data_IF_637214953676
#
_entry.id   IF_637214953676
#
_cell.length_a   1.000
_cell.length_b   1.000
_cell.length_c   1.000
_cell.angle_alpha   90.00
_cell.angle_beta   90.00
_cell.angle_gamma   90.00
#
_symmetry.space_group_name_H-M   'P 1'
#
loop_
_entity.id
_entity.type
_entity.pdbx_description
1 polymer ?
#
# COMPACT_ATOMS: atom_id res chain seq x y z
N UNK A 1 15.34 18.45 -55.85
CA UNK A 1 16.53 17.16 -55.56
C UNK A 1 15.49 16.20 -54.25
N UNK A 2 14.55 15.63 -54.26
CA UNK A 2 14.14 14.78 -53.48
C UNK A 2 15.17 14.44 -51.95
N UNK A 3 15.25 14.71 -51.07
CA UNK A 3 15.95 14.28 -50.14
C UNK A 3 15.22 12.87 -49.52
N UNK A 4 16.91 11.72 -49.36
CA UNK A 4 16.87 10.21 -49.61
C UNK A 4 15.62 10.25 -48.14
N UNK A 5 14.39 9.39 -48.04
CA UNK A 5 13.72 8.69 -46.83
C UNK A 5 14.15 9.20 -45.51
N UNK A 6 15.50 8.79 -45.29
CA UNK A 6 16.34 8.85 -44.09
C UNK A 6 17.07 10.15 -43.98
N UNK A 7 17.41 10.56 -44.75
CA UNK A 7 18.03 12.36 -44.54
C UNK A 7 16.70 13.22 -44.00
N UNK A 8 15.57 12.82 -44.39
CA UNK A 8 14.23 13.73 -44.40
C UNK A 8 14.02 13.44 -42.90
N UNK A 9 13.48 12.18 -42.58
CA UNK A 9 13.46 11.59 -41.11
C UNK A 9 14.07 12.01 -39.93
N UNK A 10 15.64 11.61 -40.20
CA UNK A 10 16.96 12.65 -39.59
C UNK A 10 16.45 13.96 -39.35
N UNK A 11 15.95 15.01 -40.41
CA UNK A 11 16.14 16.52 -40.14
C UNK A 11 14.44 17.07 -39.57
N UNK A 12 13.62 15.71 -39.33
CA UNK A 12 12.53 16.21 -38.55
C UNK A 12 12.67 15.76 -37.63
N UNK A 13 13.43 14.52 -37.10
CA UNK A 13 13.48 14.54 -35.60
C UNK A 13 14.60 15.32 -34.81
N UNK A 14 15.64 15.95 -35.38
CA UNK A 14 16.59 16.90 -35.33
C UNK A 14 15.32 18.01 -34.84
N UNK A 15 14.60 18.80 -35.81
CA UNK A 15 13.75 19.81 -35.39
C UNK A 15 13.51 19.63 -34.39
N UNK A 16 12.43 18.82 -34.05
CA UNK A 16 11.53 18.34 -33.16
C UNK A 16 12.24 18.02 -31.45
N UNK A 17 13.52 17.39 -31.75
CA UNK A 17 13.92 17.44 -30.18
C UNK A 17 14.60 18.69 -30.03
N UNK A 18 14.99 19.74 -30.89
CA UNK A 18 15.57 20.68 -30.67
C UNK A 18 14.17 21.78 -30.14
N UNK A 19 12.84 21.70 -30.93
CA UNK A 19 11.99 22.53 -30.00
C UNK A 19 11.54 22.12 -28.82
N UNK A 20 11.53 20.70 -28.47
CA UNK A 20 10.85 20.44 -27.05
C UNK A 20 11.95 20.31 -26.43
N UNK A 21 13.42 20.83 -26.79
CA UNK A 21 14.54 20.86 -25.84
C UNK A 21 14.56 22.43 -25.35
N UNK A 22 13.69 23.59 -26.34
CA UNK A 22 13.60 24.86 -26.22
C UNK A 22 12.49 25.16 -25.05
N UNK A 23 11.95 24.07 -24.71
CA UNK A 23 10.76 24.36 -23.69
C UNK A 23 11.37 23.78 -22.23
N UNK A 24 12.19 24.50 -22.21
CA UNK A 24 12.84 24.06 -20.66
C UNK A 24 11.92 23.61 -19.28
N UNK A 25 10.73 24.65 -19.32
CA UNK A 25 10.05 24.59 -18.24
C UNK A 25 9.20 23.57 -18.28
N UNK A 26 8.14 23.04 -19.27
CA UNK A 26 7.98 21.68 -19.63
C UNK A 26 8.70 20.65 -19.02
N UNK A 27 10.08 20.51 -20.06
CA UNK A 27 10.78 19.06 -19.98
C UNK A 27 11.37 19.02 -17.85
N UNK A 28 11.49 20.21 -17.58
CA UNK A 28 11.80 20.58 -15.91
C UNK A 28 10.72 19.58 -15.71
N UNK A 29 8.96 20.30 -15.64
CA UNK A 29 8.31 19.78 -14.84
C UNK A 29 7.60 18.47 -15.14
N UNK A 30 8.22 17.56 -16.52
CA UNK A 30 7.82 16.35 -17.03
C UNK A 30 8.55 15.62 -15.96
N UNK A 31 10.19 16.02 -15.48
CA UNK A 31 10.89 15.19 -15.02
C UNK A 31 10.96 14.94 -13.67
N UNK A 32 10.57 16.80 -13.13
CA UNK A 32 10.65 16.75 -11.73
C UNK A 32 9.35 16.26 -10.34
N UNK A 33 8.07 16.64 -11.87
CA UNK A 33 6.53 16.13 -10.79
C UNK A 33 6.50 14.65 -11.17
N UNK A 34 7.06 13.92 -11.53
CA UNK A 34 6.96 11.99 -11.46
C UNK A 34 8.09 12.00 -10.01
N UNK A 35 9.62 12.57 -10.21
CA UNK A 35 10.63 12.18 -9.36
C UNK A 35 10.29 12.90 -7.96
N UNK A 36 9.56 13.94 -7.97
CA UNK A 36 9.51 14.51 -6.53
C UNK A 36 8.08 14.45 -6.21
N UNK A 37 6.82 14.41 -7.04
CA UNK A 37 5.90 14.00 -6.47
C UNK A 37 5.56 12.93 -5.67
N UNK A 38 5.78 12.09 -6.89
CA UNK A 38 5.75 10.29 -5.94
C UNK A 38 5.80 10.23 -4.93
N UNK A 39 7.27 10.26 -4.36
CA UNK A 39 7.74 10.91 -2.98
C UNK A 39 7.40 11.34 -2.07
N UNK A 40 6.67 13.02 -2.75
CA UNK A 40 5.79 13.70 -1.90
C UNK A 40 4.39 13.29 -1.56
N UNK A 41 4.01 12.57 -2.93
CA UNK A 41 2.54 12.08 -2.50
C UNK A 41 2.54 11.21 -0.73
N UNK A 42 3.80 9.74 -1.44
CA UNK A 42 3.84 8.98 -0.08
C UNK A 42 4.36 9.57 1.24
N UNK A 43 5.48 10.60 1.26
CA UNK A 43 5.65 11.16 2.35
C UNK A 43 4.29 11.92 3.23
N UNK A 44 2.95 12.65 2.11
CA UNK A 44 2.20 12.69 2.68
C UNK A 44 1.27 12.28 3.27
N UNK A 45 0.69 10.99 2.11
CA UNK A 45 -0.27 10.23 2.87
C UNK A 45 0.54 9.51 4.32
N UNK A 46 1.91 8.95 4.43
CA UNK A 46 2.56 8.69 5.74
C UNK A 46 2.25 9.89 6.82
N UNK A 47 2.54 10.96 6.54
CA UNK A 47 2.29 12.06 7.10
C UNK A 47 0.96 12.45 7.66
N UNK A 48 0.01 12.47 6.87
CA UNK A 48 -1.53 12.11 7.47
C UNK A 48 -2.03 11.16 7.95
N UNK A 49 -1.61 9.60 7.75
CA UNK A 49 -1.83 9.16 9.00
C UNK A 49 -0.62 9.00 10.09
N UNK A 50 0.25 9.88 10.36
CA UNK A 50 0.93 10.19 11.89
C UNK A 50 0.20 11.51 12.60
N UNK A 51 -0.38 12.38 11.86
CA UNK A 51 -1.19 13.46 12.30
C UNK A 51 -2.24 13.18 12.83
N UNK A 52 -3.18 11.97 12.50
CA UNK A 52 -4.53 11.93 13.10
C UNK A 52 -3.95 11.02 14.30
N UNK A 53 -4.97 11.65 15.44
CA UNK A 53 -5.11 11.15 16.66
C UNK A 53 -6.10 9.87 16.61
N UNK A 54 -6.04 8.52 16.16
CA UNK A 54 -6.97 7.45 16.38
C UNK A 54 -7.51 7.53 17.68
N UNK A 55 -8.89 7.66 17.92
CA UNK A 55 -9.56 7.35 19.35
C UNK A 55 -10.24 6.09 19.52
N UNK A 56 -9.51 5.46 20.17
CA UNK A 56 -10.34 3.68 20.75
C UNK A 56 -10.89 4.15 22.16
N UNK A 57 -12.26 3.58 21.70
CA UNK A 57 -13.01 3.48 23.07
C UNK A 57 -13.03 1.58 23.82
N UNK A 58 -13.13 1.44 24.44
CA UNK A 58 -12.71 0.09 25.35
C UNK A 58 -14.09 -0.11 25.98
N UNK A 59 -15.55 -0.75 25.49
CA UNK A 59 -16.34 -0.23 26.15
C UNK A 59 -16.48 -1.82 27.11
N UNK A 60 -16.13 -2.05 28.44
CA UNK A 60 -15.93 -2.69 29.70
C UNK A 60 -16.92 -3.11 30.29
N UNK A 61 -18.15 -3.86 29.54
CA UNK A 61 -18.71 -4.41 30.71
C UNK A 61 -19.25 -5.21 31.70
N UNK A 62 -17.97 -6.14 31.22
CA UNK A 62 -17.31 -7.20 32.80
C UNK A 62 -16.40 -6.48 33.09
N UNK A 63 -16.52 -5.99 34.57
CA UNK A 63 -15.55 -5.32 35.54
C UNK A 63 -14.11 -6.77 36.08
N UNK A 64 -14.68 -7.67 36.06
CA UNK A 64 -13.41 -8.53 36.09
C UNK A 64 -12.33 -8.25 34.76
N UNK A 65 -13.09 -7.94 33.43
CA UNK A 65 -11.74 -7.99 32.48
C UNK A 65 -11.06 -6.77 32.42
N UNK A 66 -11.20 -6.07 33.16
CA UNK A 66 -10.19 -4.60 33.12
C UNK A 66 -8.98 -4.82 33.29
N UNK A 67 -7.74 -5.94 33.97
CA UNK A 67 -6.82 -6.18 33.55
C UNK A 67 -6.59 -6.86 32.75
N UNK A 68 -7.31 -7.62 31.59
CA UNK A 68 -6.75 -7.60 30.47
C UNK A 68 -6.92 -6.48 29.46
N UNK A 69 -8.12 -5.98 29.66
CA UNK A 69 -8.07 -4.59 28.52
C UNK A 69 -6.62 -3.48 28.71
N UNK A 70 -6.66 -3.44 30.28
CA UNK A 70 -5.50 -2.92 30.31
C UNK A 70 -4.55 -3.05 29.53
N UNK A 71 -4.09 -4.45 30.18
CA UNK A 71 -2.53 -4.93 29.30
C UNK A 71 -2.91 -4.81 27.72
N UNK A 72 -3.91 -5.65 27.11
CA UNK A 72 -4.08 -4.97 25.47
C UNK A 72 -4.17 -3.73 24.92
N UNK A 73 -4.24 -2.69 25.94
CA UNK A 73 -4.41 -1.29 25.60
C UNK A 73 -3.19 -0.74 25.70
N UNK A 74 -2.25 -1.47 26.37
CA UNK A 74 -1.00 -1.20 26.48
C UNK A 74 0.09 -1.63 25.55
N UNK A 75 -0.04 -2.56 25.00
CA UNK A 75 0.51 -3.10 24.06
C UNK A 75 0.00 -2.49 22.93
N UNK A 76 -1.45 -2.45 22.46
CA UNK A 76 -1.71 -1.28 21.23
C UNK A 76 -0.86 -0.11 21.45
N UNK A 77 -0.84 0.53 22.25
CA UNK A 77 -0.10 1.70 22.12
C UNK A 77 1.18 1.32 21.73
N UNK A 78 1.93 0.52 22.46
CA UNK A 78 3.42 0.56 22.04
C UNK A 78 3.91 0.10 20.90
N UNK A 79 2.51 -0.45 19.95
CA UNK A 79 2.48 -1.40 18.36
C UNK A 79 2.07 -0.31 17.78
N UNK A 80 1.34 0.59 18.06
CA UNK A 80 1.15 1.48 17.21
C UNK A 80 1.88 2.77 17.33
N UNK A 81 2.61 3.06 18.05
CA UNK A 81 3.59 3.92 18.47
C UNK A 81 5.34 3.43 17.29
N UNK A 82 5.08 2.12 17.29
CA UNK A 82 6.18 1.52 15.98
C UNK A 82 5.58 2.06 14.57
N UNK A 83 4.23 1.73 14.66
CA UNK A 83 3.77 2.07 12.87
C UNK A 83 3.71 3.71 12.91
N UNK A 84 3.89 4.78 13.56
CA UNK A 84 3.94 6.10 13.78
C UNK A 84 2.42 6.29 13.97
N UNK A 85 2.04 5.62 14.48
CA UNK A 85 0.29 6.25 14.99
C UNK A 85 0.40 6.30 16.23
N UNK A 86 -0.93 7.73 16.74
CA UNK A 86 -1.00 8.59 17.95
C UNK A 86 -2.37 7.94 17.96
N UNK A 87 -2.58 7.36 19.48
CA UNK A 87 -3.37 6.96 19.91
C UNK A 87 -4.12 7.53 20.96
N UNK A 88 -5.09 8.12 21.12
CA UNK A 88 -5.78 8.57 22.76
C UNK A 88 -7.44 7.29 23.04
N UNK A 89 -7.13 6.54 24.13
CA UNK A 89 -7.40 5.26 24.62
C UNK A 89 -8.50 5.77 25.77
N UNK A 90 -9.76 5.48 25.66
CA UNK A 90 -10.51 5.96 26.94
C UNK A 90 -11.06 4.31 27.30
N UNK A 91 -11.50 4.23 28.52
CA UNK A 91 -11.70 2.22 29.05
C UNK A 91 -12.66 3.14 30.15
N UNK A 92 -13.92 2.87 29.54
CA UNK A 92 -14.89 2.99 30.82
C UNK A 92 -16.26 1.94 30.25
N UNK A 93 -17.03 1.91 30.87
CA UNK A 93 -18.24 1.03 30.82
C UNK A 93 -19.29 1.80 30.03
N UNK A 94 -19.14 3.13 30.57
CA UNK A 94 -20.41 3.56 29.31
C UNK A 94 -19.29 4.61 28.34
N UNK A 95 -20.56 4.71 27.26
CA UNK A 95 -19.87 5.39 26.28
C UNK A 95 -19.43 7.07 26.65
N UNK A 96 -18.10 7.36 26.10
CA UNK A 96 -17.81 8.55 25.70
C UNK A 96 -18.39 9.69 25.18
N UNK A 97 -19.11 10.85 25.67
CA UNK A 97 -19.54 11.86 24.99
C UNK A 97 -19.50 12.37 23.13
N UNK A 98 -18.20 12.13 23.40
CA UNK A 98 -17.50 12.16 21.73
C UNK A 98 -17.38 10.95 21.04
N UNK A 99 -17.28 11.49 19.67
CA UNK A 99 -16.90 10.44 18.29
C UNK A 99 -15.56 10.17 18.93
N UNK A 100 -15.91 8.40 18.57
CA UNK A 100 -14.52 7.46 18.50
C UNK A 100 -14.71 6.46 16.98
N UNK A 101 -12.84 6.58 16.94
CA UNK A 101 -12.64 5.80 15.44
C UNK A 101 -12.80 4.42 15.26
N UNK A 102 -13.00 4.04 17.18
CA UNK A 102 -12.39 2.07 17.11
C UNK A 102 -13.33 2.28 17.96
N UNK A 103 -14.57 1.01 18.29
CA UNK A 103 -14.71 0.43 19.03
C UNK A 103 -14.60 -0.86 19.73
N UNK A 104 -13.99 -1.22 21.13
CA UNK A 104 -13.74 -2.44 21.66
C UNK A 104 -14.71 -2.81 22.43
N UNK A 105 -15.97 -3.41 22.07
CA UNK A 105 -16.62 -3.96 23.33
C UNK A 105 -16.34 -5.35 23.83
N UNK A 106 -16.25 -5.47 24.91
CA UNK A 106 -15.98 -6.55 25.99
C UNK A 106 -17.39 -6.89 26.82
N UNK A 107 -18.19 -7.23 26.28
CA UNK A 107 -19.48 -8.02 27.11
C UNK A 107 -19.27 -8.77 28.28
N UNK A 108 -20.43 -8.78 29.39
CA UNK A 108 -20.80 -9.77 30.46
C UNK A 108 -20.52 -11.03 29.86
N UNK A 109 -19.57 -11.85 30.93
CA UNK A 109 -19.48 -12.98 31.01
C UNK A 109 -17.74 -13.19 30.17
N UNK A 110 -17.21 -12.21 29.54
CA UNK A 110 -15.74 -12.53 28.89
C UNK A 110 -14.96 -13.02 30.01
N UNK A 111 -14.77 -12.64 31.04
CA UNK A 111 -13.61 -13.11 31.70
C UNK A 111 -13.68 -14.62 32.19
N UNK A 112 -15.30 -14.80 33.18
CA UNK A 112 -15.51 -16.50 33.40
C UNK A 112 -15.82 -17.26 32.31
N UNK A 113 -15.57 -16.57 31.16
CA UNK A 113 -15.83 -17.97 29.60
C UNK A 113 -14.01 -18.14 29.04
N UNK A 114 -13.33 -16.69 29.27
CA UNK A 114 -12.18 -17.02 29.12
C UNK A 114 -11.38 -18.00 29.90
N UNK A 115 -11.94 -17.64 31.33
CA UNK A 115 -10.72 -18.87 32.22
C UNK A 115 -11.11 -20.41 32.36
N UNK A 116 -12.44 -20.69 31.71
CA UNK A 116 -12.74 -21.73 31.57
C UNK A 116 -12.27 -22.34 30.87
N UNK A 117 -11.58 -23.91 30.75
CA UNK A 117 -11.07 -24.74 29.70
C UNK A 117 -11.44 -24.72 28.04
N UNK A 118 -13.13 -24.96 28.52
CA UNK A 118 -13.80 -24.88 27.28
C UNK A 118 -14.03 -23.37 26.82
N UNK A 119 -14.14 -23.01 27.50
CA UNK A 119 -15.35 -21.94 27.53
C UNK A 119 -14.96 -20.40 26.26
N UNK A 120 -15.72 -19.69 25.60
CA UNK A 120 -15.32 -18.91 24.37
C UNK A 120 -15.20 -17.28 24.91
N UNK A 121 -14.54 -16.70 25.20
CA UNK A 121 -14.75 -15.27 25.17
C UNK A 121 -15.01 -14.18 23.82
N UNK A 122 -16.03 -13.78 23.90
CA UNK A 122 -16.43 -12.90 22.57
C UNK A 122 -15.52 -11.77 22.86
N UNK A 123 -15.45 -10.77 22.02
CA UNK A 123 -14.84 -9.53 21.51
C UNK A 123 -15.52 -8.73 20.73
N UNK A 124 -16.26 -7.73 20.68
CA UNK A 124 -16.30 -7.26 19.40
C UNK A 124 -15.76 -5.91 18.98
N UNK A 125 -15.04 -5.65 17.78
CA UNK A 125 -14.40 -4.95 16.95
C UNK A 125 -15.14 -3.96 16.31
N UNK A 126 -15.41 -2.64 15.96
CA UNK A 126 -16.02 -1.67 15.30
C UNK A 126 -15.26 -0.87 15.01
N UNK A 127 -14.96 -0.44 13.54
CA UNK A 127 -14.24 0.54 13.03
C UNK A 127 -15.06 1.60 12.42
N UNK A 128 -14.40 2.74 11.95
CA UNK A 128 -14.92 4.05 11.33
C UNK A 128 -15.10 3.73 10.03
N UNK A 129 -15.77 3.59 9.04
CA UNK A 129 -15.66 3.82 7.91
C UNK A 129 -15.20 4.61 7.17
N UNK A 130 -14.26 4.69 6.15
CA UNK A 130 -13.33 5.90 5.68
C UNK A 130 -12.04 6.32 6.31
N UNK A 131 -11.81 5.74 7.44
CA UNK A 131 -10.76 6.41 8.20
C UNK A 131 -9.79 5.38 8.07
N UNK A 132 -8.72 5.55 7.64
CA UNK A 132 -7.43 4.66 7.25
C UNK A 132 -6.89 3.81 8.13
N UNK A 133 -6.53 4.72 9.26
CA UNK A 133 -6.14 4.45 10.58
C UNK A 133 -7.14 4.07 11.52
N UNK A 134 -8.13 3.89 11.64
CA UNK A 134 -9.54 2.89 12.46
C UNK A 134 -8.92 1.63 11.86
N UNK A 135 -8.72 1.45 10.70
CA UNK A 135 -8.14 0.29 9.45
C UNK A 135 -6.98 -0.53 10.66
N UNK A 136 -5.90 0.30 10.39
CA UNK A 136 -4.88 -0.15 10.74
C UNK A 136 -4.69 -0.54 12.38
N UNK A 137 -5.45 0.03 13.27
CA UNK A 137 -5.78 -0.01 14.40
C UNK A 137 -6.45 -1.16 14.82
N UNK A 138 -7.39 -1.86 13.83
CA UNK A 138 -8.42 -2.56 13.60
C UNK A 138 -7.66 -4.01 13.67
N UNK A 139 -6.71 -3.59 12.76
CA UNK A 139 -5.97 -5.09 12.25
C UNK A 139 -4.35 -5.03 13.68
N UNK A 140 -4.37 -4.25 14.12
CA UNK A 140 -3.49 -4.10 15.67
C UNK A 140 -4.03 -5.22 16.53
N UNK A 141 -4.86 -4.48 16.85
CA UNK A 141 -6.07 -5.06 18.39
C UNK A 141 -6.50 -6.74 17.82
N UNK A 142 -6.65 -7.13 16.50
CA UNK A 142 -6.51 -8.60 15.43
C UNK A 142 -5.54 -9.50 15.88
N UNK A 143 -4.28 -8.77 15.63
CA UNK A 143 -2.81 -9.16 16.13
C UNK A 143 -2.67 -9.58 17.83
N UNK A 144 -2.80 -8.50 18.08
CA UNK A 144 -2.49 -9.00 19.69
C UNK A 144 -3.92 -9.87 20.50
N UNK A 145 -4.60 -9.48 20.18
CA UNK A 145 -5.75 -10.96 20.39
C UNK A 145 -5.78 -12.44 19.66
N UNK A 146 -4.95 -11.79 18.62
CA UNK A 146 -4.45 -13.51 18.30
C UNK A 146 -3.22 -14.15 19.51
N UNK A 147 -2.61 -13.09 19.58
CA UNK A 147 -1.18 -13.74 20.45
C UNK A 147 -1.65 -13.71 21.86
N UNK A 148 -2.64 -13.01 22.37
CA UNK A 148 -3.08 -13.51 23.72
C UNK A 148 -4.20 -14.93 23.76
N UNK A 149 -5.09 -14.90 22.44
CA UNK A 149 -5.91 -16.33 22.62
C UNK A 149 -4.47 -17.24 22.42
N UNK A 150 -3.28 -17.73 21.45
CA UNK A 150 -2.36 -17.99 21.33
C UNK A 150 -1.90 -18.93 22.97
N UNK A 151 -1.34 -17.30 23.64
CA UNK A 151 -1.02 -17.84 25.56
C UNK A 151 -1.86 -18.70 25.81
N UNK A 152 -3.17 -17.99 26.21
CA UNK A 152 -4.06 -19.17 26.87
C UNK A 152 -4.26 -20.47 26.32
N UNK A 153 -3.76 -20.72 24.92
CA UNK A 153 -4.63 -21.95 24.61
C UNK A 153 -3.28 -22.88 25.21
N UNK A 154 -1.70 -22.34 25.12
CA UNK A 154 -1.04 -23.14 25.77
C UNK A 154 -1.08 -23.22 27.01
N UNK A 155 -1.28 -22.01 27.63
CA UNK A 155 -1.61 -22.73 29.30
C UNK A 155 -2.72 -23.38 29.60
N UNK A 156 -3.99 -23.75 28.68
CA UNK A 156 -4.79 -24.92 28.84
C UNK A 156 -4.51 -26.31 28.63
N UNK A 157 -4.00 -26.03 27.72
CA UNK A 157 -3.02 -26.91 27.02
C UNK A 157 -1.95 -28.10 27.71
N UNK A 158 -1.09 -27.01 28.64
CA UNK A 158 -0.13 -27.51 29.32
C UNK A 158 -1.27 -27.53 31.03
N UNK A 159 -1.84 -27.34 31.23
CA UNK A 159 -2.99 -27.48 32.47
C UNK A 159 -3.71 -29.15 31.94
N UNK A 160 -4.12 -29.41 30.86
CA UNK A 160 -4.37 -30.70 30.30
C UNK A 160 -3.17 -31.59 30.46
N UNK A 161 -1.87 -31.58 29.30
CA UNK A 161 -1.56 -32.36 30.27
C UNK A 161 -0.77 -32.95 31.19
N UNK A 162 -0.82 -31.98 31.92
CA UNK A 162 -0.27 -32.61 33.56
C UNK A 162 -1.42 -33.03 34.37
N UNK A 163 -2.98 -33.27 34.44
CA UNK A 163 -4.07 -33.69 34.71
C UNK A 163 -3.81 -35.10 33.79
N UNK A 164 -3.18 -35.17 32.55
CA UNK A 164 -3.53 -36.69 31.59
C UNK A 164 -2.36 -37.46 32.03
N UNK A 165 -1.23 -37.15 32.99
CA UNK A 165 -0.07 -37.52 32.78
C UNK A 165 0.72 -37.41 31.12
N UNK A 166 0.02 -36.69 30.45
CA UNK A 166 0.71 -36.70 29.00
C UNK A 166 1.65 -35.83 28.66
N UNK A 167 2.96 -36.32 28.25
CA UNK A 167 3.95 -34.86 27.35
C UNK A 167 3.63 -34.49 26.05
N UNK A 168 3.10 -33.05 26.03
CA UNK A 168 2.59 -32.74 24.88
C UNK A 168 3.31 -31.46 24.52
N UNK A 169 3.60 -30.97 23.30
CA UNK A 169 4.41 -29.86 23.03
C UNK A 169 3.17 -28.50 22.68
N UNK A 170 3.03 -27.68 23.13
CA UNK A 170 1.38 -27.15 22.99
C UNK A 170 1.73 -26.50 21.48
N UNK A 171 2.99 -25.87 21.13
CA UNK A 171 2.70 -25.20 19.75
C UNK A 171 2.70 -26.19 18.43
N UNK A 172 3.13 -28.11 19.02
CA UNK A 172 2.94 -28.28 17.39
C UNK A 172 1.61 -28.78 17.57
N UNK A 173 0.61 -29.09 18.91
CA UNK A 173 -0.87 -29.54 18.52
C UNK A 173 -1.37 -28.55 18.41
N UNK A 174 -0.75 -27.22 18.37
CA UNK A 174 -2.12 -25.60 17.98
C UNK A 174 -1.87 -25.74 16.55
N UNK A 175 -0.31 -26.21 15.72
CA UNK A 175 0.08 -25.46 14.40
C UNK A 175 0.64 -27.04 13.78
N UNK A 176 -0.29 -28.05 13.27
CA UNK A 176 0.09 -29.52 12.93
C UNK A 176 0.80 -29.42 12.00
N UNK A 177 0.25 -28.22 11.06
CA UNK A 177 0.55 -28.28 9.82
C UNK A 177 1.49 -27.01 9.56
N UNK A 178 3.09 -27.47 9.30
CA UNK A 178 4.22 -26.36 8.49
C UNK A 178 3.38 -25.93 7.21
N UNK A 179 3.04 -24.59 6.66
CA UNK A 179 3.87 -24.48 5.38
C UNK A 179 4.87 -23.62 5.18
N UNK A 180 5.21 -24.49 3.97
CA UNK A 180 6.80 -24.16 3.37
C UNK A 180 6.08 -23.38 1.80
N UNK A 181 5.77 -22.36 1.82
CA UNK A 181 5.23 -21.41 0.51
C UNK A 181 6.79 -21.15 -0.11
N UNK A 182 6.55 -21.50 -1.56
CA UNK A 182 7.22 -21.21 -2.56
C UNK A 182 6.81 -20.86 -4.37
N UNK A 183 7.57 -20.48 -4.96
CA UNK A 183 7.14 -19.27 -6.00
C UNK A 183 7.54 -20.36 -7.21
N UNK A 184 6.51 -20.19 -8.32
CA UNK A 184 6.87 -20.70 -9.67
C UNK A 184 6.82 -19.66 -10.61
N UNK A 185 7.22 -19.99 -11.45
CA UNK A 185 7.93 -18.78 -12.81
C UNK A 185 6.36 -19.01 -13.58
N UNK A 186 6.46 -18.07 -14.77
CA UNK A 186 5.43 -18.04 -15.76
C UNK A 186 5.22 -19.75 -16.67
N UNK A 187 6.85 -20.40 -16.76
CA UNK A 187 7.02 -21.81 -17.17
C UNK A 187 6.52 -22.88 -16.54
N UNK A 188 6.20 -22.73 -15.25
CA UNK A 188 5.93 -23.51 -14.32
C UNK A 188 7.50 -24.07 -13.07
N UNK A 189 8.33 -23.89 -13.83
CA UNK A 189 9.80 -24.29 -13.07
C UNK A 189 9.37 -23.36 -11.65
N UNK A 190 10.57 -24.27 -10.63
CA UNK A 190 10.39 -23.50 -9.13
C UNK A 190 11.35 -22.16 -9.32
N UNK A 191 10.85 -21.04 -8.84
CA UNK A 191 11.43 -19.82 -8.35
C UNK A 191 12.40 -19.76 -7.68
N UNK A 192 13.73 -19.37 -7.73
CA UNK A 192 14.58 -19.14 -6.84
C UNK A 192 14.02 -17.60 -6.15
N UNK A 193 14.46 -17.17 -5.01
CA UNK A 193 14.80 -15.89 -4.24
C UNK A 193 15.09 -14.68 -4.91
N UNK A 194 15.91 -15.24 -5.68
CA UNK A 194 16.93 -13.94 -6.51
C UNK A 194 15.69 -13.73 -7.46
N UNK A 195 14.85 -14.98 -8.34
CA UNK A 195 14.02 -14.35 -9.31
C UNK A 195 12.95 -13.71 -9.06
N UNK A 196 12.16 -14.29 -7.80
CA UNK A 196 11.32 -13.32 -7.19
C UNK A 196 11.40 -12.08 -7.14
N UNK A 197 12.67 -11.51 -6.65
CA UNK A 197 13.41 -9.84 -6.28
C UNK A 197 12.98 -9.54 -7.82
N UNK A 198 14.03 -10.17 -8.79
CA UNK A 198 14.30 -9.80 -10.45
C UNK A 198 12.38 -9.46 -10.68
N UNK A 199 11.62 -10.37 -10.17
CA UNK A 199 10.21 -10.17 -10.96
C UNK A 199 9.41 -8.89 -9.74
N UNK A 200 10.05 -8.21 -9.04
CA UNK A 200 9.88 -7.44 -7.80
C UNK A 200 10.13 -6.09 -8.66
N UNK A 201 11.48 -6.08 -8.91
CA UNK A 201 11.95 -5.12 -9.84
C UNK A 201 11.93 -4.82 -10.93
N UNK A 202 11.70 -5.66 -11.58
CA UNK A 202 10.94 -5.79 -12.99
C UNK A 202 9.40 -5.07 -12.98
N UNK A 203 8.26 -5.36 -12.21
CA UNK A 203 7.14 -4.98 -11.97
C UNK A 203 7.56 -3.39 -11.34
N UNK A 204 8.39 -2.81 -10.82
CA UNK A 204 8.30 -2.04 -9.69
C UNK A 204 8.99 -0.94 -11.40
N UNK A 205 10.26 -1.03 -12.24
CA UNK A 205 10.29 -0.68 -13.30
C UNK A 205 9.28 -0.51 -14.56
N UNK A 206 8.12 -1.61 -14.70
CA UNK A 206 7.02 -1.49 -15.23
C UNK A 206 6.28 -0.15 -14.89
N UNK A 207 6.12 -0.13 -13.34
CA UNK A 207 5.20 0.92 -12.75
C UNK A 207 6.34 2.14 -13.41
N UNK A 208 7.17 2.56 -12.87
CA UNK A 208 8.18 3.46 -13.37
C UNK A 208 8.44 4.15 -14.63
N UNK A 209 7.69 3.42 -15.89
CA UNK A 209 7.97 3.41 -17.17
C UNK A 209 6.35 3.99 -17.39
N UNK A 210 5.62 3.65 -16.66
CA UNK A 210 4.38 4.26 -16.88
C UNK A 210 4.09 5.89 -16.03
N UNK A 211 4.68 6.21 -15.81
CA UNK A 211 5.25 7.53 -15.01
C UNK A 211 6.13 8.43 -16.29
N UNK A 212 7.15 7.53 -16.76
CA UNK A 212 7.45 8.35 -17.96
C UNK A 212 6.84 8.52 -19.51
N UNK A 213 5.96 7.29 -19.68
CA UNK A 213 5.34 7.36 -20.90
C UNK A 213 4.18 8.07 -20.61
N UNK A 214 3.71 8.87 -19.95
CA UNK A 214 2.27 9.66 -19.70
C UNK A 214 2.82 10.73 -20.11
N UNK A 215 3.94 11.87 -19.42
CA UNK A 215 4.31 12.86 -20.16
C UNK A 215 4.61 12.81 -21.74
N UNK A 216 5.35 12.50 -21.89
CA UNK A 216 5.65 11.94 -23.30
C UNK A 216 4.48 11.78 -24.28
N UNK A 217 3.66 11.03 -24.52
CA UNK A 217 2.17 11.57 -24.75
C UNK A 217 1.77 12.34 -24.83
N UNK A 218 1.77 13.70 -23.92
CA UNK A 218 1.36 15.01 -23.89
C UNK A 218 2.05 16.32 -24.34
N UNK A 219 3.35 15.83 -24.50
CA UNK A 219 4.35 16.10 -25.51
C UNK A 219 4.26 15.92 -27.05
N UNK A 220 4.06 14.74 -27.09
CA UNK A 220 3.40 14.40 -28.51
C UNK A 220 2.46 14.96 -28.91
N UNK A 221 1.14 15.09 -27.86
CA UNK A 221 0.19 15.45 -28.54
C UNK A 221 -0.48 17.32 -28.37
N UNK A 222 0.66 18.23 -27.57
CA UNK A 222 1.00 19.09 -27.59
C UNK A 222 1.69 19.90 -29.22
N UNK A 223 2.71 18.68 -29.84
CA UNK A 223 3.46 19.47 -30.82
C UNK A 223 2.14 18.87 -32.18
N UNK A 224 1.77 17.95 -32.09
CA UNK A 224 0.60 18.14 -32.83
C UNK A 224 -0.43 19.01 -33.28
N UNK A 225 -1.18 19.40 -32.27
CA UNK A 225 -1.95 20.33 -31.70
C UNK A 225 -1.63 21.78 -32.26
N UNK A 226 -0.32 21.83 -31.23
CA UNK A 226 0.05 23.81 -31.38
C UNK A 226 0.46 23.69 -33.02
N UNK A 227 1.09 23.06 -33.76
CA UNK A 227 1.33 22.93 -34.93
C UNK A 227 0.11 23.59 -35.63
N UNK A 228 -1.03 22.47 -35.41
CA UNK A 228 -2.31 22.48 -35.76
C UNK A 228 -3.17 24.14 -35.74
N UNK A 229 -3.50 24.42 -34.87
CA UNK A 229 -3.66 25.68 -34.09
C UNK A 229 -2.76 26.82 -34.49
N UNK A 230 -1.05 27.15 -35.06
CA UNK A 230 -0.37 27.59 -35.57
C UNK A 230 -0.61 27.86 -37.37
N UNK A 231 -1.71 26.89 -37.71
CA UNK A 231 -1.24 26.36 -39.02
C UNK A 231 -0.84 25.95 -39.56
N UNK A 232 0.18 25.52 -39.13
CA UNK A 232 1.86 25.18 -39.58
C UNK A 232 1.72 23.72 -40.12
N UNK A 233 1.01 23.04 -39.40
CA UNK A 233 0.94 21.71 -40.08
C UNK A 233 0.04 21.30 -41.54
N UNK A 234 -0.38 22.39 -42.13
CA UNK A 234 -0.89 22.41 -43.40
C UNK A 234 0.36 22.57 -44.15
N UNK A 235 1.16 23.95 -43.71
CA UNK A 235 2.63 24.12 -44.52
C UNK A 235 3.33 23.25 -44.49
N UNK A 236 3.30 22.20 -43.10
CA UNK A 236 4.47 20.76 -43.23
C UNK A 236 4.32 19.93 -44.54
N UNK A 237 2.77 19.41 -44.38
CA UNK A 237 2.06 18.51 -45.40
C UNK A 237 2.02 18.49 -46.51
N UNK A 238 2.49 20.30 -47.12
CA UNK A 238 2.46 20.73 -48.73
C UNK A 238 4.01 21.57 -48.82
N UNK A 239 5.24 20.86 -47.87
CA UNK A 239 6.33 20.46 -48.32
C UNK A 239 6.74 19.33 -48.65
N UNK A 240 8.00 19.42 -49.48
CA UNK A 240 8.45 18.27 -50.27
C UNK A 240 8.86 17.28 -49.90
N UNK A 241 8.45 17.12 -48.02
CA UNK A 241 8.81 16.13 -47.34
C UNK A 241 7.76 14.17 -47.30
N UNK A 242 8.21 13.45 -47.56
CA UNK A 242 7.40 12.55 -47.01
C UNK A 242 6.67 12.22 -45.79
N UNK A 243 5.09 12.25 -45.91
CA UNK A 243 4.46 12.00 -45.05
C UNK A 243 4.75 11.30 -43.96
N UNK A 244 5.18 10.08 -44.22
CA UNK A 244 5.55 9.05 -43.18
C UNK A 244 6.44 9.67 -42.24
N UNK A 245 7.64 9.94 -42.97
CA UNK A 245 8.87 10.68 -42.18
C UNK A 245 8.75 11.86 -41.49
N UNK A 246 7.59 12.41 -41.68
CA UNK A 246 7.02 13.85 -40.73
C UNK A 246 6.59 13.00 -39.31
N UNK A 247 4.87 11.98 -39.78
CA UNK A 247 4.44 11.19 -38.59
C UNK A 247 5.72 10.44 -38.15
N UNK A 248 6.55 9.45 -38.23
CA UNK A 248 7.45 8.67 -37.81
C UNK A 248 8.42 10.08 -37.07
N UNK A 249 9.09 10.88 -37.50
CA UNK A 249 9.95 11.75 -37.47
C UNK A 249 9.18 12.65 -35.85
N UNK A 250 7.74 13.04 -36.16
CA UNK A 250 7.62 13.52 -34.84
C UNK A 250 7.28 12.46 -33.53
N UNK A 251 6.85 11.40 -33.85
CA UNK A 251 6.93 10.32 -32.83
C UNK A 251 8.38 9.58 -32.40
N UNK A 252 8.68 9.62 -32.89
CA UNK A 252 10.63 9.48 -32.50
C UNK A 252 11.23 10.44 -31.44
N UNK A 253 10.87 10.88 -31.74
CA UNK A 253 11.45 12.66 -31.12
C UNK A 253 10.91 13.09 -30.03
N UNK A 254 9.86 11.73 -29.59
CA UNK A 254 8.98 12.28 -27.89
C UNK A 254 9.21 10.58 -27.08
N UNK A 255 9.23 9.63 -28.15
CA UNK A 255 9.84 8.68 -27.22
C UNK A 255 11.18 8.52 -26.84
#
# INVERSE_FOLDING_TARGET
MAASRSSALRTVVWKELIDIGRDRRALALMILIPLVGLPLMALIASGLSSAQVVTVYFAVLDNKSYPIVNWLSSQLRQDALQQGLNLNITISSAPPSGVYDVEVIVPYGFYDNLSKLDGIAVMIVRSMVGNYASQEVTSLISSIVSQLSNQIVVERVEELAKLANVSIVPSQLLNPIQLSSGYYLPSGAVATQQQVQLSFSVRLLEFSLFFVVNPAIVLVTDSFLGEKERKTLEVLLSSPIPKESLVLGKLTSAA
#
